data_IF_502272498257
#
_entry.id   IF_502272498257
#
_cell.length_a   1.000
_cell.length_b   1.000
_cell.length_c   1.000
_cell.angle_alpha   90.00
_cell.angle_beta   90.00
_cell.angle_gamma   90.00
#
_symmetry.space_group_name_H-M   'P 1'
#
loop_
_entity.id
_entity.type
_entity.pdbx_description
1 polymer ?
#
# COMPACT_ATOMS: atom_id res chain seq x y z
N UNK A 1 -4.31 32.99 -51.07
CA UNK A 1 -5.64 33.45 -50.03
C UNK A 1 -5.18 32.13 -49.08
N UNK A 2 -4.19 32.58 -48.31
CA UNK A 2 -4.09 31.69 -47.26
C UNK A 2 -3.99 31.81 -45.82
N UNK A 3 -5.28 31.36 -44.94
CA UNK A 3 -5.69 31.46 -43.91
C UNK A 3 -6.37 30.17 -43.25
N UNK A 4 -5.90 30.61 -41.79
CA UNK A 4 -6.05 29.51 -40.62
C UNK A 4 -5.60 28.33 -40.49
N UNK A 5 -4.74 27.97 -39.70
CA UNK A 5 -5.38 27.50 -38.07
C UNK A 5 -4.28 27.67 -37.03
N UNK A 6 -5.26 28.77 -36.13
CA UNK A 6 -4.54 29.06 -34.67
C UNK A 6 -4.44 27.38 -33.97
N UNK A 7 -3.27 27.70 -33.20
CA UNK A 7 -2.61 26.85 -32.31
C UNK A 7 -3.85 27.25 -30.97
N UNK A 8 -3.99 26.64 -30.41
CA UNK A 8 -4.98 26.00 -29.07
C UNK A 8 -3.72 25.41 -28.21
N UNK A 9 -3.04 26.28 -27.45
CA UNK A 9 -1.94 25.73 -26.23
C UNK A 9 -2.99 24.89 -25.25
N UNK A 10 -2.89 23.69 -25.65
CA UNK A 10 -3.17 23.16 -24.07
C UNK A 10 -2.99 23.46 -22.94
N UNK A 11 -3.61 24.02 -21.62
CA UNK A 11 -3.04 23.93 -20.68
C UNK A 11 -2.07 22.85 -19.86
N UNK A 12 -1.20 22.91 -19.75
CA UNK A 12 -0.01 21.53 -18.71
C UNK A 12 -0.67 22.08 -17.51
N UNK A 13 -1.96 20.49 -17.03
CA UNK A 13 -1.83 20.86 -15.58
C UNK A 13 -0.52 20.47 -15.03
N UNK A 14 -0.26 21.20 -14.09
CA UNK A 14 0.77 21.29 -12.96
C UNK A 14 0.58 20.07 -12.48
N UNK A 15 1.75 19.19 -11.84
CA UNK A 15 1.23 17.80 -10.85
C UNK A 15 1.28 18.63 -9.85
N UNK A 16 0.08 17.96 -9.14
CA UNK A 16 -0.59 18.48 -7.90
C UNK A 16 0.70 17.68 -7.47
N UNK A 17 1.55 19.11 -6.32
CA UNK A 17 2.45 18.35 -5.40
C UNK A 17 1.92 17.21 -4.09
N UNK A 18 2.25 15.90 -4.41
CA UNK A 18 2.09 14.58 -3.81
C UNK A 18 2.03 15.70 -1.95
N UNK A 19 0.86 15.72 -1.06
CA UNK A 19 0.78 15.75 0.15
C UNK A 19 1.83 14.93 1.12
N UNK A 20 2.52 15.11 1.22
CA UNK A 20 3.41 14.25 2.44
C UNK A 20 2.74 14.48 3.79
N UNK A 21 1.90 13.29 3.61
CA UNK A 21 0.77 12.80 4.84
C UNK A 21 1.91 12.55 6.04
N UNK A 22 2.34 12.99 7.13
CA UNK A 22 2.64 13.14 8.27
C UNK A 22 1.98 12.44 9.63
N UNK A 23 2.68 11.56 9.60
CA UNK A 23 2.23 10.53 11.50
C UNK A 23 2.26 10.96 12.45
N UNK A 24 1.48 10.87 13.23
CA UNK A 24 1.81 11.34 15.28
C UNK A 24 2.74 9.93 15.20
N UNK A 25 3.73 10.74 16.69
CA UNK A 25 4.07 9.35 17.08
C UNK A 25 3.41 8.28 17.58
N UNK A 26 3.71 7.09 17.50
CA UNK A 26 2.80 5.89 17.51
C UNK A 26 3.00 5.75 19.21
N UNK A 27 2.15 4.98 19.87
CA UNK A 27 2.58 4.82 21.24
C UNK A 27 3.08 3.72 21.24
N UNK A 28 4.11 3.08 22.71
CA UNK A 28 4.98 1.93 22.56
C UNK A 28 3.67 0.91 22.58
N UNK A 29 2.40 0.63 22.84
CA UNK A 29 1.55 -0.60 23.01
C UNK A 29 1.28 -0.78 21.13
N UNK A 30 1.25 0.22 20.69
CA UNK A 30 0.76 0.41 19.12
C UNK A 30 2.10 0.01 18.06
N UNK A 31 3.01 0.65 18.55
CA UNK A 31 4.52 -0.23 17.88
C UNK A 31 4.44 -1.29 18.34
N UNK A 32 4.78 -2.04 19.78
CA UNK A 32 4.67 -3.87 20.09
C UNK A 32 3.80 -4.15 19.35
N UNK A 33 2.47 -3.61 18.78
CA UNK A 33 1.24 -4.68 18.20
C UNK A 33 1.40 -4.47 16.58
N UNK A 34 1.92 -3.42 16.10
CA UNK A 34 2.70 -3.50 14.91
C UNK A 34 3.73 -4.37 14.01
N UNK A 35 4.92 -4.12 15.11
CA UNK A 35 6.11 -5.02 14.90
C UNK A 35 5.79 -6.67 15.68
N UNK A 36 4.38 -6.51 16.08
CA UNK A 36 4.18 -8.14 16.51
C UNK A 36 3.75 -9.17 15.57
N UNK A 37 3.21 -10.50 15.49
CA UNK A 37 2.49 -11.33 14.70
C UNK A 37 1.30 -11.40 15.11
N UNK A 38 0.03 -11.19 14.22
CA UNK A 38 -1.10 -11.38 14.60
C UNK A 38 -1.53 -13.42 14.89
N UNK A 39 -2.50 -13.27 15.28
CA UNK A 39 -2.82 -14.92 15.41
C UNK A 39 -3.68 -14.92 14.02
N UNK A 40 -3.93 -16.95 13.70
CA UNK A 40 -4.31 -16.96 12.81
C UNK A 40 -5.71 -16.31 12.27
N UNK A 41 -6.65 -16.22 13.58
CA UNK A 41 -8.12 -15.78 12.99
C UNK A 41 -8.11 -14.09 12.65
N UNK A 42 -6.90 -13.39 13.42
CA UNK A 42 -6.62 -12.12 12.91
C UNK A 42 -5.75 -11.83 11.62
N UNK A 43 -5.36 -12.89 11.11
CA UNK A 43 -4.85 -12.65 9.89
C UNK A 43 -5.01 -12.11 8.96
N UNK A 44 -4.42 -11.31 7.92
CA UNK A 44 -4.83 -10.63 6.38
C UNK A 44 -4.91 -11.86 5.58
N UNK A 45 -5.82 -11.79 4.23
CA UNK A 45 -5.87 -12.44 3.70
C UNK A 45 -5.55 -11.77 2.37
N UNK A 46 -4.35 -12.01 1.77
CA UNK A 46 -4.05 -11.57 0.32
C UNK A 46 -4.35 -12.59 -0.66
N UNK A 47 -4.11 -12.46 -2.25
CA UNK A 47 -4.21 -13.21 -3.08
C UNK A 47 -3.09 -12.94 -3.62
N UNK A 48 -2.24 -14.33 -4.16
CA UNK A 48 -1.11 -14.61 -5.01
C UNK A 48 -1.89 -15.00 -6.71
N UNK A 49 -1.82 -14.45 -7.33
CA UNK A 49 -2.27 -14.84 -9.15
C UNK A 49 -1.12 -15.76 -9.61
N UNK A 50 -1.05 -16.54 -9.88
CA UNK A 50 0.07 -17.39 -10.73
C UNK A 50 -1.07 -17.67 -12.06
N UNK A 51 0.06 -17.55 -13.17
CA UNK A 51 0.15 -18.18 -14.57
C UNK A 51 -1.25 -18.98 -14.95
N UNK A 52 -0.90 -20.09 -14.18
CA UNK A 52 -1.67 -21.51 -14.08
C UNK A 52 -2.90 -21.84 -13.55
N UNK A 53 -2.81 -22.21 -12.24
CA UNK A 53 -3.41 -22.02 -11.44
C UNK A 53 -4.64 -20.98 -11.14
N UNK A 54 -4.63 -19.79 -11.51
CA UNK A 54 -4.96 -18.41 -11.35
C UNK A 54 -4.68 -18.02 -9.23
N UNK A 55 -6.07 -17.44 -9.11
CA UNK A 55 -5.69 -16.74 -7.55
C UNK A 55 -5.59 -17.53 -6.52
N UNK A 56 -4.30 -17.72 -5.98
CA UNK A 56 -4.49 -18.64 -4.94
C UNK A 56 -4.21 -17.81 -2.93
N UNK A 57 -4.90 -17.89 -2.36
CA UNK A 57 -5.40 -17.26 -1.10
C UNK A 57 -3.84 -17.06 -0.08
N UNK A 58 -3.32 -16.17 0.06
CA UNK A 58 -1.90 -16.53 1.31
C UNK A 58 -2.42 -15.67 2.13
N UNK A 59 -1.47 -15.98 3.65
CA UNK A 59 -2.15 -15.74 4.54
C UNK A 59 -0.85 -14.95 5.37
N UNK A 60 -1.55 -13.54 5.55
CA UNK A 60 -0.52 -12.52 6.45
C UNK A 60 -0.69 -12.11 7.65
N UNK A 61 0.42 -12.34 8.47
CA UNK A 61 0.61 -12.70 9.76
C UNK A 61 1.30 -11.46 10.70
N UNK A 62 1.78 -10.25 9.56
CA UNK A 62 2.61 -9.22 10.37
C UNK A 62 2.70 -7.82 9.63
N UNK A 63 2.10 -6.67 9.86
CA UNK A 63 2.32 -5.53 9.38
C UNK A 63 2.96 -5.40 7.93
N UNK A 64 4.43 -5.41 9.06
CA UNK A 64 5.62 -5.65 7.97
C UNK A 64 5.88 -6.61 6.72
N UNK A 65 5.09 -7.92 7.22
CA UNK A 65 5.03 -8.80 5.71
C UNK A 65 3.79 -8.29 4.69
N UNK A 66 2.76 -7.38 5.24
CA UNK A 66 1.65 -6.67 4.61
C UNK A 66 2.44 -5.91 4.07
N UNK A 67 3.01 -5.12 4.41
CA UNK A 67 3.29 -3.73 3.61
C UNK A 67 4.39 -4.19 2.30
N UNK A 68 6.03 -5.47 2.31
CA UNK A 68 6.37 -5.95 1.54
C UNK A 68 5.59 -6.82 0.66
N UNK A 69 4.00 -7.34 0.96
CA UNK A 69 3.25 -8.36 0.18
C UNK A 69 2.87 -7.37 -0.52
N UNK A 70 2.42 -5.62 -0.89
CA UNK A 70 1.98 -4.59 -1.84
C UNK A 70 2.83 -4.45 -2.49
N UNK A 71 4.52 -4.70 -2.68
CA UNK A 71 5.36 -4.35 -3.21
C UNK A 71 5.36 -5.31 -4.40
N UNK A 72 4.48 -5.95 -4.61
CA UNK A 72 4.61 -7.51 -5.33
C UNK A 72 6.50 -7.76 -5.18
N UNK A 73 7.00 -7.83 -3.86
CA UNK A 73 8.06 -8.17 -3.95
C UNK A 73 8.49 -9.49 -4.36
N UNK A 74 9.13 -10.10 -4.58
CA UNK A 74 9.62 -11.53 -5.31
C UNK A 74 9.63 -12.80 -3.76
N UNK A 75 8.77 -12.50 -3.58
CA UNK A 75 9.12 -13.82 -2.30
C UNK A 75 9.81 -14.94 -2.63
N UNK A 76 9.46 -15.64 -4.11
CA UNK A 76 9.32 -16.57 -4.67
C UNK A 76 10.14 -16.50 -6.26
N UNK A 77 10.68 -16.02 -6.82
CA UNK A 77 11.67 -15.51 -8.07
C UNK A 77 10.76 -15.84 -9.15
N UNK A 78 9.12 -15.41 -9.08
CA UNK A 78 8.18 -15.58 -10.05
C UNK A 78 7.06 -14.71 -10.69
N UNK A 79 7.18 -14.66 -11.70
CA UNK A 79 5.66 -13.99 -12.52
C UNK A 79 4.42 -13.67 -11.40
N UNK A 80 4.35 -13.10 -10.20
CA UNK A 80 3.19 -13.55 -9.80
C UNK A 80 2.38 -11.94 -9.22
N UNK A 81 1.24 -12.06 -9.20
CA UNK A 81 0.46 -10.64 -9.23
C UNK A 81 0.28 -10.92 -7.78
N UNK A 82 0.88 -9.94 -6.74
CA UNK A 82 0.45 -10.34 -5.43
C UNK A 82 -0.79 -8.84 -4.79
N UNK A 83 -1.89 -9.48 -4.76
CA UNK A 83 -2.62 -8.76 -4.06
C UNK A 83 -3.56 -8.39 -2.89
N UNK A 84 -3.88 -7.29 -2.43
CA UNK A 84 -4.42 -7.30 -0.81
C UNK A 84 -6.00 -6.20 -1.18
N UNK A 85 -6.63 -6.11 -0.74
CA UNK A 85 -8.48 -5.57 -1.28
C UNK A 85 -7.78 -4.27 -0.26
N UNK A 86 -7.94 -3.56 -0.82
CA UNK A 86 -7.60 -1.98 0.56
C UNK A 86 -8.56 -1.93 1.41
N UNK A 87 -9.74 -1.98 1.12
CA UNK A 87 -11.29 -2.24 2.27
C UNK A 87 -11.05 -2.86 3.56
N UNK A 88 -10.32 -4.44 2.75
CA UNK A 88 -10.03 -4.95 3.96
C UNK A 88 -8.87 -4.54 4.57
N UNK A 89 -7.66 -4.56 3.64
CA UNK A 89 -6.27 -3.43 4.50
C UNK A 89 -6.57 -2.63 5.89
N UNK A 90 -7.56 -1.56 5.27
CA UNK A 90 -7.60 -0.79 6.05
C UNK A 90 -8.20 -1.27 7.12
N UNK A 91 -9.73 -1.72 7.11
CA UNK A 91 -10.32 -2.56 7.98
C UNK A 91 -9.28 -3.60 8.97
N UNK A 92 -8.26 -3.81 8.52
CA UNK A 92 -7.46 -4.66 9.16
C UNK A 92 -6.75 -4.05 10.51
N UNK A 93 -6.00 -2.92 9.72
CA UNK A 93 -5.19 -2.01 10.19
C UNK A 93 -6.04 -1.30 12.07
N UNK A 94 -7.12 -1.24 10.97
CA UNK A 94 -8.24 -0.13 12.52
C UNK A 94 -8.20 -1.12 13.42
N UNK A 95 -8.96 -2.23 13.00
CA UNK A 95 -9.69 -2.97 13.95
C UNK A 95 -9.04 -4.20 14.93
N UNK A 96 -8.03 -4.53 14.12
CA UNK A 96 -6.67 -5.60 14.76
C UNK A 96 -5.48 -5.09 15.15
N UNK A 97 -4.98 -3.78 14.31
CA UNK A 97 -3.87 -3.51 14.63
C UNK A 97 -4.04 -2.04 15.41
N UNK A 98 -5.45 -1.57 15.57
CA UNK A 98 -5.43 -0.48 16.19
C UNK A 98 -4.89 1.17 15.65
N UNK A 99 -4.58 1.08 14.40
CA UNK A 99 -4.04 2.33 13.96
C UNK A 99 -5.13 3.11 12.87
N UNK A 100 -5.71 3.62 14.07
CA UNK A 100 -6.91 4.72 13.25
C UNK A 100 -6.36 5.89 11.98
N UNK A 101 -4.74 6.17 12.60
CA UNK A 101 -4.86 7.24 11.71
C UNK A 101 -3.80 6.79 10.49
N UNK A 102 -3.39 5.39 10.51
CA UNK A 102 -2.86 5.28 8.92
C UNK A 102 -4.36 4.39 7.84
N UNK A 103 -5.35 3.59 8.95
CA UNK A 103 -6.48 3.38 7.86
C UNK A 103 -7.34 4.73 7.67
N UNK A 104 -6.80 5.74 8.29
CA UNK A 104 -7.54 6.63 7.48
C UNK A 104 -6.89 7.20 6.38
N UNK A 105 -5.00 7.67 6.43
CA UNK A 105 -4.55 8.20 5.45
C UNK A 105 -4.89 7.02 4.16
N UNK A 106 -5.25 5.84 4.26
CA UNK A 106 -5.39 4.64 3.10
C UNK A 106 -6.51 4.96 2.94
N UNK A 107 -7.75 5.20 3.79
CA UNK A 107 -9.27 5.47 2.88
C UNK A 107 -9.26 7.04 2.17
N UNK A 108 -8.30 8.11 2.39
CA UNK A 108 -8.18 9.30 1.85
C UNK A 108 -7.66 8.96 0.35
N UNK A 109 -6.50 8.18 0.13
CA UNK A 109 -5.87 7.95 -1.07
C UNK A 109 -6.66 7.16 -1.91
N UNK A 110 -7.41 6.23 -1.35
CA UNK A 110 -7.95 4.78 -2.00
C UNK A 110 -9.59 5.92 -2.21
N UNK A 111 -10.25 6.60 -1.50
CA UNK A 111 -11.38 7.12 -1.64
C UNK A 111 -11.37 7.43 -3.37
N UNK A 112 -10.83 7.46 -4.04
CA UNK A 112 -11.26 8.30 -5.54
C UNK A 112 -11.13 7.19 -6.05
N UNK A 113 -10.56 5.70 -6.17
CA UNK A 113 -10.47 4.82 -6.75
C UNK A 113 -12.18 3.97 -6.08
N UNK A 114 -12.45 4.27 -5.07
CA UNK A 114 -13.72 3.83 -5.02
C UNK A 114 -15.36 4.04 -5.78
N UNK A 115 -14.99 4.82 -6.65
CA UNK A 115 -16.08 5.49 -7.17
C UNK A 115 -16.88 4.15 -8.10
N UNK A 116 -18.26 4.95 -8.16
CA UNK A 116 -19.36 4.01 -9.18
C UNK A 116 -18.75 3.93 -10.28
N UNK A 117 -17.50 2.74 -10.77
CA UNK A 117 -17.16 2.73 -12.03
C UNK A 117 -18.21 1.29 -13.07
N UNK A 118 -18.42 1.66 -13.60
CA UNK A 118 -18.97 0.56 -14.70
C UNK A 118 -17.96 -1.09 -15.31
N UNK A 119 -16.72 -0.40 -15.42
CA UNK A 119 -15.40 -1.53 -15.90
C UNK A 119 -14.82 -1.71 -14.85
N UNK A 120 -15.14 -2.98 -14.91
CA UNK A 120 -13.77 -4.02 -13.69
C UNK A 120 -12.78 -3.85 -13.86
N UNK A 121 -12.13 -4.19 -15.24
CA UNK A 121 -10.66 -3.79 -15.65
C UNK A 121 -10.29 -2.51 -15.68
N UNK A 122 -10.53 -1.44 -15.77
CA UNK A 122 -10.23 -0.09 -15.41
C UNK A 122 -9.87 0.18 -14.06
N UNK A 123 -11.17 -0.22 -13.04
CA UNK A 123 -10.84 -0.43 -11.46
C UNK A 123 -9.31 -1.13 -11.27
N UNK A 124 -9.31 -2.40 -11.59
CA UNK A 124 -7.58 -3.63 -11.62
C UNK A 124 -6.75 -2.35 -11.49
N UNK A 125 -7.06 -1.25 -12.93
CA UNK A 125 -5.55 -0.77 -13.45
C UNK A 125 -5.35 0.31 -12.46
N UNK A 126 -6.57 0.91 -12.05
CA UNK A 126 -6.20 2.23 -11.34
C UNK A 126 -5.87 1.37 -9.68
N UNK A 127 -6.37 0.70 -9.70
CA UNK A 127 -5.72 -0.01 -8.14
C UNK A 127 -4.45 -0.56 -7.79
N UNK A 128 -3.78 -0.47 -8.91
CA UNK A 128 -1.98 -0.60 -9.04
C UNK A 128 -1.72 0.37 -9.11
N UNK A 129 -2.37 1.68 -9.03
CA UNK A 129 -1.33 2.79 -9.16
C UNK A 129 -1.44 3.16 -7.99
N UNK A 130 -2.14 2.22 -6.99
CA UNK A 130 -2.76 2.92 -5.40
C UNK A 130 -1.48 2.16 -4.57
N UNK A 131 -1.00 0.97 -5.03
CA UNK A 131 0.03 0.01 -4.26
C UNK A 131 1.21 0.64 -3.84
N UNK A 132 1.99 1.88 -4.82
CA UNK A 132 3.32 2.30 -4.14
C UNK A 132 2.84 3.24 -2.85
N UNK A 133 1.64 3.86 -3.30
CA UNK A 133 0.94 5.19 -2.13
C UNK A 133 1.10 4.70 -0.77
N UNK A 134 0.19 3.59 -0.80
CA UNK A 134 -0.65 2.79 0.27
C UNK A 134 0.54 1.97 1.20
N UNK A 135 1.68 1.47 0.40
CA UNK A 135 2.63 0.56 0.90
C UNK A 135 4.17 1.72 1.35
N UNK A 136 3.84 2.94 0.34
CA UNK A 136 4.71 4.07 1.18
C UNK A 136 4.49 4.72 2.50
N UNK A 137 2.99 4.64 2.74
CA UNK A 137 2.20 5.08 4.27
C UNK A 137 2.72 4.01 5.18
N UNK A 138 2.60 2.67 4.92
CA UNK A 138 2.37 1.34 5.83
C UNK A 138 4.33 1.37 5.93
N UNK A 139 5.13 1.69 5.09
CA UNK A 139 6.56 1.58 5.76
C UNK A 139 7.23 3.09 6.61
N UNK A 140 6.54 3.93 5.80
CA UNK A 140 6.68 5.05 6.76
C UNK A 140 6.47 4.82 8.18
N UNK A 141 5.28 4.31 8.30
CA UNK A 141 4.46 3.47 9.77
C UNK A 141 5.57 2.89 10.73
N UNK A 142 5.83 1.89 9.87
CA UNK A 142 6.85 0.69 10.23
C UNK A 142 7.99 1.07 10.99
N UNK A 143 8.64 2.24 9.98
CA UNK A 143 9.81 2.82 10.18
C UNK A 143 9.80 4.06 11.31
N UNK A 144 8.51 4.44 11.37
CA UNK A 144 8.25 5.04 13.28
C UNK A 144 8.34 4.53 14.68
N UNK A 145 7.71 3.28 14.21
CA UNK A 145 7.30 2.34 15.29
C UNK A 145 9.07 1.77 15.77
N UNK A 146 9.56 1.35 14.78
CA UNK A 146 10.94 0.85 14.68
C UNK A 146 12.12 1.50 15.22
N UNK A 147 11.89 3.05 14.99
CA UNK A 147 12.64 4.07 15.43
C UNK A 147 12.27 3.97 17.14
N UNK A 148 11.16 3.98 17.32
CA UNK A 148 10.33 4.48 19.15
C UNK A 148 11.04 2.82 19.91
N UNK A 149 11.06 1.77 19.16
CA UNK A 149 11.26 0.77 19.72
C UNK A 149 13.20 -0.03 19.98
N UNK A 150 14.00 1.23 19.13
CA UNK A 150 15.13 1.05 18.97
C UNK A 150 15.67 -0.16 18.23
N UNK A 151 14.74 -0.51 16.85
CA UNK A 151 14.67 -1.65 16.24
C UNK A 151 15.57 -1.71 14.85
N UNK A 152 16.18 -2.36 14.56
CA UNK A 152 16.73 -2.10 13.24
C UNK A 152 16.03 -2.79 11.84
N UNK A 153 16.13 -1.82 10.73
CA UNK A 153 15.38 -3.03 9.30
C UNK A 153 16.31 -3.93 9.50
N UNK A 154 15.05 -5.12 8.93
CA UNK A 154 15.39 -6.09 7.91
C UNK A 154 16.31 -5.94 6.21
N UNK A 155 16.93 -6.49 5.65
CA UNK A 155 17.41 -6.43 4.45
C UNK A 155 16.08 -6.34 3.12
N UNK A 156 15.08 -7.12 3.71
CA UNK A 156 13.91 -6.71 2.71
C UNK A 156 13.15 -5.73 2.92
N UNK A 157 13.16 -4.94 4.44
CA UNK A 157 12.62 -3.78 4.71
C UNK A 157 13.35 -2.54 4.10
N UNK A 158 14.94 -2.57 3.96
CA UNK A 158 15.35 -1.93 3.62
C UNK A 158 15.90 -1.37 1.87
N UNK A 159 15.34 -2.72 1.37
CA UNK A 159 15.30 -2.85 0.11
C UNK A 159 13.76 -2.72 -0.62
N UNK A 160 13.09 -2.73 0.32
CA UNK A 160 10.97 -1.86 0.14
C UNK A 160 10.93 -0.72 0.25
N UNK A 161 12.24 0.00 1.37
CA UNK A 161 12.92 1.43 1.59
C UNK A 161 13.25 2.38 -0.10
N UNK A 162 13.45 1.31 -0.62
CA UNK A 162 14.65 2.08 -1.74
C UNK A 162 16.38 2.29 -1.43
N UNK A 163 16.46 1.70 0.37
CA UNK A 163 17.60 1.82 0.47
C UNK A 163 19.32 1.03 0.42
N UNK A 164 19.19 -0.30 -0.43
CA UNK A 164 19.80 -0.55 -0.71
C UNK A 164 19.46 -1.71 -1.79
N UNK A 165 19.99 -2.21 -2.88
CA UNK A 165 19.86 -3.18 -4.34
C UNK A 165 20.50 -4.42 -4.17
#
# INVERSE_FOLDING_TARGET
MTEFTKSSEDPKEEPKAKTAVTFSQPSKELATRLLGKVSFKERLIGSIEHPGPGAAPHSIYSFAEAAVFLDGGDLTGQDHTYTIRFDILKKWIDETLGDKELAQAIEEITKEVSGNWKVPFQQYLRSLELIEPVQGLMMQRLKQCKMMMGIEFTEGELEALGLIR
#
